data_IF_506563415421
#
_entry.id   IF_506563415421
#
_cell.length_a   1.000
_cell.length_b   1.000
_cell.length_c   1.000
_cell.angle_alpha   90.00
_cell.angle_beta   90.00
_cell.angle_gamma   90.00
#
_symmetry.space_group_name_H-M   'P 1'
#
loop_
_entity.id
_entity.type
_entity.pdbx_description
1 polymer ?
#
# COMPACT_ATOMS: atom_id res chain seq x y z
N UNK A 1 -32.66 4.20 -45.42
CA UNK A 1 -33.09 3.18 -45.02
C UNK A 1 -31.64 2.40 -45.19
N UNK A 2 -31.62 1.23 -44.53
CA UNK A 2 -29.75 0.54 -44.34
C UNK A 2 -28.96 1.14 -43.56
N UNK A 3 -28.33 1.12 -42.49
CA UNK A 3 -27.86 0.78 -41.64
C UNK A 3 -26.22 0.40 -42.07
N UNK A 4 -25.15 0.97 -41.24
CA UNK A 4 -24.95 0.81 -39.88
C UNK A 4 -23.59 -0.28 -39.25
N UNK A 5 -22.39 0.32 -38.86
CA UNK A 5 -21.83 -0.21 -38.17
C UNK A 5 -20.68 -0.12 -37.68
N UNK A 6 -20.52 0.52 -36.76
CA UNK A 6 -19.49 1.02 -36.11
C UNK A 6 -18.71 -0.05 -35.49
N UNK A 7 -17.04 0.28 -35.68
CA UNK A 7 -16.10 -0.24 -34.99
C UNK A 7 -15.04 0.50 -34.61
N UNK A 8 -15.80 0.73 -33.19
CA UNK A 8 -13.94 1.21 -32.78
C UNK A 8 -13.47 0.57 -32.06
N UNK A 9 -12.56 -0.11 -32.77
CA UNK A 9 -11.32 -1.27 -31.72
C UNK A 9 -10.99 -0.79 -30.64
N UNK A 10 -11.46 -1.22 -29.21
CA UNK A 10 -11.04 -0.68 -28.46
C UNK A 10 -10.24 -2.03 -27.87
N UNK A 11 -8.46 -1.73 -28.13
CA UNK A 11 -7.64 -2.44 -27.58
C UNK A 11 -7.66 -2.54 -26.35
N UNK A 12 -7.98 -3.92 -25.81
CA UNK A 12 -7.76 -3.70 -24.34
C UNK A 12 -6.30 -4.20 -24.08
N UNK A 13 -5.86 -2.72 -23.35
CA UNK A 13 -4.92 -3.09 -22.21
C UNK A 13 -5.18 -3.51 -21.34
N UNK A 14 -4.69 -5.04 -21.38
CA UNK A 14 -4.71 -5.91 -19.95
C UNK A 14 -3.28 -5.41 -19.22
N UNK A 15 -3.77 -4.49 -18.09
CA UNK A 15 -2.48 -4.05 -17.39
C UNK A 15 -2.54 -5.31 -16.71
N UNK A 16 -1.14 -6.20 -16.42
CA UNK A 16 -1.13 -7.32 -15.49
C UNK A 16 -0.58 -6.45 -14.88
N UNK A 17 -1.56 -6.73 -13.33
CA UNK A 17 -1.81 -6.42 -12.27
C UNK A 17 -0.82 -7.15 -11.18
N UNK A 18 -0.50 -8.17 -11.97
CA UNK A 18 0.86 -9.10 -11.44
C UNK A 18 2.18 -8.50 -11.23
N UNK A 19 2.75 -7.87 -12.24
CA UNK A 19 3.78 -6.55 -12.31
C UNK A 19 3.92 -5.54 -10.96
N UNK A 20 2.51 -5.32 -10.74
CA UNK A 20 2.72 -4.27 -9.73
C UNK A 20 2.92 -4.75 -8.12
N UNK A 21 2.54 -5.81 -8.26
CA UNK A 21 2.55 -7.22 -6.67
C UNK A 21 4.15 -7.21 -6.63
N UNK A 22 5.02 -7.65 -7.36
CA UNK A 22 6.50 -7.56 -7.33
C UNK A 22 7.00 -6.42 -7.12
N UNK A 23 6.61 -5.28 -8.29
CA UNK A 23 7.68 -3.72 -7.93
C UNK A 23 7.55 -3.27 -6.39
N UNK A 24 6.65 -4.11 -4.83
CA UNK A 24 6.14 -3.57 -4.26
C UNK A 24 7.06 -4.57 -3.09
N UNK A 25 7.79 -5.51 -3.56
CA UNK A 25 8.42 -6.51 -2.46
C UNK A 25 9.94 -5.90 -2.30
N UNK A 26 10.26 -4.74 -3.26
CA UNK A 26 11.82 -4.08 -3.34
C UNK A 26 12.14 -2.67 -2.50
N UNK A 27 11.05 -1.70 -2.83
CA UNK A 27 10.84 -0.26 -2.04
C UNK A 27 10.91 -0.58 -0.29
N UNK A 28 12.60 -0.48 0.33
CA UNK A 28 12.67 -0.05 1.26
C UNK A 28 12.10 1.39 1.27
N UNK A 29 12.41 2.09 2.86
CA UNK A 29 12.22 3.67 2.20
C UNK A 29 13.47 4.29 2.37
N UNK A 30 13.74 4.94 1.63
CA UNK A 30 15.00 5.88 1.40
C UNK A 30 15.91 5.98 2.73
N UNK A 31 17.22 5.67 2.14
CA UNK A 31 17.78 6.93 3.57
C UNK A 31 17.60 8.08 3.50
N UNK A 32 17.25 8.68 4.82
CA UNK A 32 17.08 10.24 5.33
C UNK A 32 15.36 10.31 4.78
N UNK A 33 14.65 9.60 4.64
CA UNK A 33 13.75 9.36 4.64
C UNK A 33 12.26 9.15 5.46
N UNK A 34 11.58 10.54 6.19
CA UNK A 34 10.83 10.30 7.16
C UNK A 34 9.78 9.28 6.81
N UNK A 35 9.73 7.83 8.06
CA UNK A 35 8.43 6.93 8.06
C UNK A 35 7.11 7.51 9.29
N UNK A 36 6.60 7.31 8.60
CA UNK A 36 5.53 7.89 9.81
C UNK A 36 4.39 6.32 9.92
N UNK A 37 4.08 5.66 11.29
CA UNK A 37 3.11 5.27 11.84
C UNK A 37 2.74 5.63 12.27
N UNK A 38 1.58 5.32 11.65
CA UNK A 38 0.26 5.12 12.43
C UNK A 38 -0.76 4.20 12.76
N UNK A 39 -0.53 3.13 14.14
CA UNK A 39 -1.27 2.37 14.62
C UNK A 39 -3.10 2.36 14.52
N UNK A 40 -3.50 1.73 13.96
CA UNK A 40 -5.07 2.07 13.36
C UNK A 40 -6.18 1.19 14.86
N UNK A 41 -5.18 -0.31 15.10
CA UNK A 41 -5.60 -1.16 16.04
C UNK A 41 -4.58 -2.03 16.59
N UNK A 42 -4.63 -1.69 17.89
CA UNK A 42 -3.64 -2.35 19.33
C UNK A 42 -3.76 -3.67 19.31
N UNK A 43 -5.06 -4.11 19.17
CA UNK A 43 -5.34 -5.01 19.66
C UNK A 43 -5.13 -6.30 18.42
N UNK A 44 -6.02 -5.64 17.11
CA UNK A 44 -5.75 -6.44 16.17
C UNK A 44 -4.39 -6.40 15.88
N UNK A 45 -3.15 -5.62 16.03
CA UNK A 45 -2.05 -5.26 15.20
C UNK A 45 -2.01 -4.91 14.07
N UNK A 46 -3.04 -4.03 13.93
CA UNK A 46 -3.23 -3.16 12.61
C UNK A 46 -2.49 -1.87 12.44
N UNK A 47 -1.54 -1.95 11.50
CA UNK A 47 -0.75 -0.14 11.96
C UNK A 47 -0.90 0.01 9.94
N UNK A 48 -0.84 1.13 9.73
CA UNK A 48 -0.06 1.52 8.68
C UNK A 48 1.09 1.95 8.63
N UNK A 49 1.87 2.22 7.51
CA UNK A 49 3.78 2.49 7.44
C UNK A 49 3.17 3.89 6.29
N UNK A 50 4.15 4.86 6.20
CA UNK A 50 3.68 5.67 4.85
C UNK A 50 5.35 6.00 5.41
N UNK A 51 5.68 5.66 3.71
CA UNK A 51 7.10 6.38 3.51
C UNK A 51 6.55 6.76 2.10
N UNK A 52 7.03 8.41 2.36
CA UNK A 52 6.95 9.42 1.24
C UNK A 52 5.52 9.05 0.65
N UNK A 53 5.14 8.90 -0.48
CA UNK A 53 3.60 8.81 -0.75
C UNK A 53 2.87 7.70 -1.06
N UNK A 54 3.75 6.43 -0.34
CA UNK A 54 3.31 5.12 -0.01
C UNK A 54 2.86 4.79 1.11
N UNK A 55 2.11 3.91 0.90
CA UNK A 55 1.11 3.34 2.74
C UNK A 55 0.76 2.16 1.68
N UNK A 56 1.25 1.67 3.58
CA UNK A 56 1.71 0.11 3.48
C UNK A 56 0.68 -0.62 4.62
N UNK A 57 -0.15 -1.44 4.81
CA UNK A 57 -1.30 -1.88 5.62
C UNK A 57 0.03 -2.80 5.98
N UNK A 58 -0.15 -3.04 7.43
CA UNK A 58 0.64 -4.18 8.48
C UNK A 58 -0.18 -4.66 9.38
N UNK A 59 0.04 -6.24 8.95
CA UNK A 59 -0.52 -6.88 10.24
C UNK A 59 -0.21 -7.44 11.01
N UNK A 60 0.94 -6.68 12.67
CA UNK A 60 1.78 -7.28 13.48
C UNK A 60 1.44 -6.85 14.91
N UNK A 61 1.09 -7.81 15.76
CA UNK A 61 0.26 -7.64 17.10
C UNK A 61 1.72 -7.30 17.96
N UNK A 62 3.02 -7.58 17.32
CA UNK A 62 3.99 -7.33 18.43
C UNK A 62 4.94 -6.19 18.20
N UNK A 63 4.80 -5.53 17.16
CA UNK A 63 4.99 -4.84 16.26
C UNK A 63 4.04 -3.33 16.62
N UNK A 64 2.84 -3.45 16.84
CA UNK A 64 1.64 -2.67 17.40
C UNK A 64 1.83 -2.61 18.87
N UNK A 65 2.45 -3.57 19.92
CA UNK A 65 2.71 -3.52 21.25
C UNK A 65 4.06 -2.99 21.56
N UNK A 66 4.83 -2.95 20.33
CA UNK A 66 5.85 -2.00 20.62
C UNK A 66 5.96 -0.91 20.24
N UNK A 67 5.21 -0.49 19.91
CA UNK A 67 4.70 0.96 19.33
C UNK A 67 3.79 1.65 20.50
N UNK A 68 3.12 1.04 20.99
CA UNK A 68 2.00 1.41 22.35
C UNK A 68 3.12 1.60 23.34
N UNK A 69 4.32 0.69 23.72
CA UNK A 69 5.42 1.01 24.48
C UNK A 69 6.35 2.35 24.50
N UNK A 70 6.45 2.27 23.40
CA UNK A 70 7.27 3.55 22.92
C UNK A 70 6.70 5.17 23.11
N UNK A 71 5.11 5.18 22.63
CA UNK A 71 4.70 5.76 22.82
C UNK A 71 4.40 6.52 24.44
N UNK A 72 4.09 5.56 25.48
CA UNK A 72 3.81 5.75 26.66
C UNK A 72 5.41 6.21 27.35
N UNK A 73 6.84 6.00 27.18
CA UNK A 73 7.79 6.83 27.30
C UNK A 73 7.58 8.21 27.11
N UNK A 74 7.84 8.83 28.45
CA UNK A 74 7.85 10.04 28.58
C UNK A 74 9.58 10.36 28.68
#
# INVERSE_FOLDING_TARGET
MLLGAATVGVGGAVVSVASLSEAFEEAGAAPGETIVVQVTDLRAGRLNVFAGERRIEVHDRDLAARMAKAARRK
#
